data_IF_066209421034
#
_entry.id   IF_066209421034
#
_cell.length_a   1.000
_cell.length_b   1.000
_cell.length_c   1.000
_cell.angle_alpha   90.00
_cell.angle_beta   90.00
_cell.angle_gamma   90.00
#
_symmetry.space_group_name_H-M   'P 1'
#
loop_
_entity.id
_entity.type
_entity.pdbx_description
1 polymer ?
#
# COMPACT_ATOMS: atom_id res chain seq x y z
N UNK A 1 -1.88 50.31 19.40
CA UNK A 1 -0.86 49.13 18.68
C UNK A 1 0.33 49.20 19.00
N UNK A 2 0.56 48.38 20.31
CA UNK A 2 2.04 47.96 20.19
C UNK A 2 2.04 46.70 21.43
N UNK A 3 1.24 46.28 21.67
CA UNK A 3 1.35 45.38 23.05
C UNK A 3 0.55 43.90 22.94
N UNK A 4 0.19 43.36 21.61
CA UNK A 4 -0.25 41.76 21.84
C UNK A 4 0.49 40.77 20.96
N UNK A 5 2.26 41.05 20.47
CA UNK A 5 2.88 39.85 20.04
C UNK A 5 3.34 39.29 21.45
N UNK A 6 3.29 39.13 22.57
CA UNK A 6 4.02 38.74 23.41
C UNK A 6 3.44 37.52 23.93
N UNK A 7 2.22 36.48 23.57
CA UNK A 7 2.18 35.39 23.59
C UNK A 7 1.58 34.27 23.04
N UNK A 8 2.48 34.11 21.97
CA UNK A 8 2.85 32.63 21.57
C UNK A 8 3.73 32.11 22.71
N UNK A 9 3.34 31.26 23.44
CA UNK A 9 4.03 30.64 24.64
C UNK A 9 4.90 30.17 24.33
N UNK A 10 6.20 30.52 24.82
CA UNK A 10 7.64 29.86 24.81
C UNK A 10 7.36 27.98 24.74
N UNK A 11 6.09 27.36 25.25
CA UNK A 11 5.52 26.06 24.81
C UNK A 11 5.45 26.15 23.20
N UNK A 12 5.17 27.04 22.86
CA UNK A 12 4.64 26.57 21.26
C UNK A 12 5.70 26.12 20.43
N UNK A 13 6.96 26.96 20.49
CA UNK A 13 8.27 27.27 19.92
C UNK A 13 9.12 25.68 20.34
N UNK A 14 8.59 24.98 21.66
CA UNK A 14 8.98 23.87 21.96
C UNK A 14 7.94 22.57 21.32
N UNK A 15 6.85 22.60 21.32
CA UNK A 15 6.45 21.74 20.86
C UNK A 15 6.76 21.84 19.40
N UNK A 16 6.58 23.02 18.33
CA UNK A 16 6.78 22.77 16.66
C UNK A 16 8.52 22.20 16.95
N UNK A 17 9.49 22.26 17.61
CA UNK A 17 10.75 21.81 18.01
C UNK A 17 10.43 20.47 17.72
N UNK A 18 9.98 20.20 18.80
CA UNK A 18 9.78 18.52 19.31
C UNK A 18 8.65 17.64 18.14
N UNK A 19 8.05 18.13 17.78
CA UNK A 19 7.31 17.83 16.42
C UNK A 19 7.96 18.04 15.54
N UNK A 20 9.14 18.70 15.18
CA UNK A 20 9.94 18.57 13.84
C UNK A 20 11.06 17.30 14.36
N UNK A 21 11.48 17.44 15.00
CA UNK A 21 12.44 16.04 15.69
C UNK A 21 11.74 15.11 15.58
N UNK A 22 10.47 14.87 15.98
CA UNK A 22 9.91 13.83 15.40
C UNK A 22 9.63 12.99 13.93
N UNK A 23 8.77 14.24 13.17
CA UNK A 23 8.77 13.94 12.12
C UNK A 23 10.16 13.57 11.29
N UNK A 24 11.64 14.03 11.54
CA UNK A 24 12.95 13.74 11.16
C UNK A 24 13.21 12.36 11.54
N UNK A 25 13.09 12.10 12.58
CA UNK A 25 12.86 11.06 13.08
C UNK A 25 12.17 9.77 12.53
N UNK A 26 10.97 10.21 12.91
CA UNK A 26 9.81 9.15 11.80
C UNK A 26 10.15 8.89 10.50
N UNK A 27 10.70 9.93 9.24
CA UNK A 27 11.69 9.91 8.35
C UNK A 27 12.71 9.18 7.87
N UNK A 28 13.67 8.75 9.22
CA UNK A 28 14.68 7.90 8.94
C UNK A 28 14.32 6.74 9.41
N UNK A 29 13.52 6.73 10.45
CA UNK A 29 13.19 5.36 11.11
C UNK A 29 12.10 4.53 10.13
N UNK A 30 11.36 4.88 9.21
CA UNK A 30 11.06 4.48 8.22
C UNK A 30 12.41 4.27 7.32
N UNK A 31 12.92 3.37 6.75
CA UNK A 31 14.02 2.87 5.80
C UNK A 31 14.19 3.06 4.43
N UNK A 32 14.17 4.35 4.54
CA UNK A 32 13.93 4.87 3.09
C UNK A 32 15.03 5.02 2.43
N UNK A 33 15.89 4.48 2.82
CA UNK A 33 17.48 4.56 2.35
C UNK A 33 18.03 3.55 1.67
N UNK A 34 16.84 2.33 1.59
CA UNK A 34 17.37 1.40 0.84
C UNK A 34 16.98 1.05 -0.49
N UNK A 35 18.57 1.25 -1.69
CA UNK A 35 18.85 1.79 -2.64
C UNK A 35 17.91 0.46 -3.25
N UNK A 36 16.97 0.57 -4.18
CA UNK A 36 15.97 -0.53 -4.46
C UNK A 36 17.11 -1.02 -6.11
N UNK A 37 16.99 -2.37 -5.42
CA UNK A 37 17.90 -3.63 -6.26
C UNK A 37 17.30 -3.82 -7.23
N UNK A 38 18.24 -3.85 -8.77
CA UNK A 38 17.37 -4.71 -9.69
C UNK A 38 16.65 -5.82 -9.01
N UNK A 39 15.70 -6.30 -9.88
CA UNK A 39 15.25 -7.56 -9.22
C UNK A 39 15.94 -8.91 -9.63
N UNK A 40 16.06 -9.95 -9.31
CA UNK A 40 17.18 -10.84 -9.48
C UNK A 40 15.64 -11.85 -9.81
N UNK A 41 16.13 -12.60 -10.92
CA UNK A 41 14.87 -13.54 -11.56
C UNK A 41 16.02 -14.96 -11.60
N UNK A 42 14.59 -15.98 -10.83
CA UNK A 42 15.01 -17.50 -10.70
C UNK A 42 14.37 -17.79 -11.92
N UNK A 43 14.70 -18.70 -12.94
CA UNK A 43 14.49 -19.59 -13.64
C UNK A 43 14.64 -21.31 -13.15
N UNK A 44 13.29 -21.76 -13.29
CA UNK A 44 13.13 -23.18 -13.58
C UNK A 44 13.69 -23.62 -14.59
N UNK A 45 14.63 -24.91 -14.21
CA UNK A 45 15.77 -25.26 -15.26
C UNK A 45 15.38 -25.76 -16.88
N UNK A 46 14.02 -26.15 -16.58
CA UNK A 46 13.32 -26.64 -17.97
C UNK A 46 12.98 -25.43 -19.04
N UNK A 47 12.64 -24.17 -18.36
CA UNK A 47 11.83 -22.73 -18.94
C UNK A 47 13.28 -21.43 -19.31
N UNK A 48 14.34 -22.00 -19.25
CA UNK A 48 15.30 -20.92 -18.79
C UNK A 48 15.44 -20.12 -19.60
N UNK A 49 15.62 -20.65 -21.30
CA UNK A 49 15.86 -19.92 -22.16
C UNK A 49 14.33 -19.05 -22.47
N UNK A 50 13.19 -19.81 -22.72
CA UNK A 50 12.21 -19.07 -23.21
C UNK A 50 11.27 -18.12 -22.36
N UNK A 51 12.01 -18.17 -20.52
CA UNK A 51 11.71 -17.23 -19.25
C UNK A 51 12.45 -16.15 -19.95
N UNK A 52 13.92 -16.12 -20.04
CA UNK A 52 14.79 -14.98 -20.49
C UNK A 52 14.69 -14.39 -21.54
N UNK A 53 13.65 -14.57 -23.03
CA UNK A 53 13.69 -14.35 -23.67
C UNK A 53 12.54 -13.16 -23.71
N UNK A 54 11.71 -13.82 -22.30
CA UNK A 54 10.27 -12.76 -22.62
C UNK A 54 10.48 -12.07 -21.10
N UNK A 55 11.21 -12.26 -20.72
CA UNK A 55 12.13 -10.84 -19.24
C UNK A 55 12.81 -9.80 -20.17
N UNK A 56 13.61 -10.70 -21.36
CA UNK A 56 14.01 -8.89 -22.02
C UNK A 56 13.32 -8.43 -22.91
N UNK A 57 12.48 -9.26 -23.58
CA UNK A 57 11.03 -8.16 -24.68
C UNK A 57 10.89 -6.94 -23.49
N UNK A 58 10.39 -7.48 -22.14
CA UNK A 58 9.29 -6.22 -20.90
C UNK A 58 10.69 -5.99 -20.41
N UNK A 59 10.70 -4.63 -20.98
CA UNK A 59 11.90 -3.25 -20.17
C UNK A 59 11.88 -2.93 -18.95
N UNK A 60 10.53 -2.84 -18.60
CA UNK A 60 9.81 -2.65 -17.30
C UNK A 60 10.10 -3.44 -15.76
N UNK A 61 10.72 -4.98 -16.13
CA UNK A 61 10.95 -5.87 -15.43
C UNK A 61 12.51 -6.30 -14.81
N UNK A 62 13.24 -5.40 -15.49
CA UNK A 62 14.53 -4.84 -15.92
C UNK A 62 14.73 -3.85 -15.21
N UNK A 63 14.35 -3.17 -14.89
CA UNK A 63 14.61 -1.89 -14.36
C UNK A 63 13.91 -1.89 -12.75
N UNK A 64 15.17 -1.07 -12.18
CA UNK A 64 14.82 -0.56 -10.93
C UNK A 64 13.43 0.06 -10.52
N UNK A 65 12.80 -0.33 -9.61
CA UNK A 65 11.45 0.07 -9.41
C UNK A 65 11.34 1.20 -7.92
N UNK A 66 11.41 2.35 -8.64
CA UNK A 66 11.19 3.62 -7.56
C UNK A 66 9.97 3.85 -7.53
N UNK A 67 9.84 3.22 -5.62
CA UNK A 67 8.93 3.14 -5.14
C UNK A 67 7.94 4.85 -5.10
N UNK A 68 6.55 5.22 -5.28
CA UNK A 68 6.62 6.40 -5.14
C UNK A 68 6.41 6.76 -3.65
N UNK A 69 6.97 7.82 -3.32
CA UNK A 69 7.61 8.27 -2.03
C UNK A 69 6.86 7.71 -0.82
N UNK A 70 7.32 8.05 0.90
CA UNK A 70 6.83 6.83 1.87
C UNK A 70 5.65 5.83 2.03
N UNK A 71 5.11 6.25 0.99
CA UNK A 71 3.87 4.79 0.77
C UNK A 71 4.33 3.75 0.30
N UNK A 72 4.92 3.61 -0.90
CA UNK A 72 5.64 2.87 -1.40
C UNK A 72 6.75 2.09 -1.08
N UNK A 73 7.74 3.12 0.22
CA UNK A 73 8.87 2.25 1.13
C UNK A 73 8.65 1.85 2.43
N UNK A 74 7.53 2.02 2.41
CA UNK A 74 7.17 0.99 3.87
C UNK A 74 5.98 0.56 3.87
N UNK A 75 6.30 -0.67 3.82
CA UNK A 75 5.23 -1.76 3.34
C UNK A 75 4.15 -2.20 5.07
N UNK A 76 5.40 -2.07 5.77
CA UNK A 76 5.01 -1.93 7.06
C UNK A 76 3.78 -0.67 7.37
N UNK A 77 4.26 0.08 7.30
CA UNK A 77 3.01 1.66 7.12
C UNK A 77 2.14 1.76 6.33
N UNK A 78 2.36 1.05 5.45
CA UNK A 78 1.12 1.03 4.26
C UNK A 78 0.08 0.10 4.83
N UNK A 79 0.39 -0.83 5.39
CA UNK A 79 -0.13 -1.98 5.96
C UNK A 79 -0.92 -1.55 7.47
N UNK A 80 0.01 -0.70 8.12
CA UNK A 80 -0.60 -0.63 9.56
C UNK A 80 -1.78 0.79 9.51
N UNK A 81 -1.68 1.78 8.44
CA UNK A 81 -2.69 2.66 8.11
C UNK A 81 -3.47 2.20 7.32
N UNK A 82 -3.69 1.20 6.13
CA UNK A 82 -4.28 0.56 5.37
C UNK A 82 -5.44 -0.58 6.72
N UNK A 83 -4.53 -1.45 7.58
CA UNK A 83 -5.43 -2.06 8.50
C UNK A 83 -6.29 -0.75 9.46
N UNK A 84 -5.77 -0.04 10.15
CA UNK A 84 -6.16 1.05 10.70
C UNK A 84 -7.65 2.02 10.28
N UNK A 85 -7.39 2.49 8.82
CA UNK A 85 -8.53 3.04 8.12
C UNK A 85 -9.65 1.42 7.25
N UNK A 86 -9.18 0.90 7.51
CA UNK A 86 -9.89 -0.68 6.91
C UNK A 86 -11.17 -0.81 7.99
N UNK A 87 -10.32 -0.73 9.51
CA UNK A 87 -10.83 -0.60 10.60
C UNK A 87 -12.32 0.21 10.56
N UNK A 88 -11.99 1.13 10.45
CA UNK A 88 -12.42 2.79 10.88
C UNK A 88 -13.83 2.92 9.45
N UNK A 89 -13.70 2.29 8.20
CA UNK A 89 -14.37 2.11 7.49
C UNK A 89 -14.95 0.60 7.72
N UNK A 90 -15.98 0.37 8.35
CA UNK A 90 -17.18 -0.79 8.23
C UNK A 90 -17.09 -0.47 6.82
N UNK A 91 -16.51 -0.53 5.85
CA UNK A 91 -17.38 -0.05 4.10
C UNK A 91 -18.30 -1.40 4.50
N UNK A 92 -19.77 -0.93 4.21
CA UNK A 92 -20.93 -1.43 3.90
C UNK A 92 -20.87 -1.68 2.58
N UNK A 93 -20.13 -2.06 1.62
CA UNK A 93 -20.28 -2.62 0.80
C UNK A 93 -21.28 -3.74 0.65
N UNK A 94 -22.21 -3.78 -0.09
CA UNK A 94 -23.80 -4.61 -0.25
C UNK A 94 -22.63 -5.98 -0.60
N UNK A 95 -22.39 -6.90 0.21
CA UNK A 95 -22.31 -8.35 0.16
C UNK A 95 -23.04 -9.50 0.54
N UNK A 96 -23.42 -10.11 -0.35
CA UNK A 96 -24.28 -11.43 -0.06
C UNK A 96 -23.26 -12.21 0.64
N UNK A 97 -23.47 -12.54 1.99
CA UNK A 97 -23.34 -13.77 2.22
C UNK A 97 -24.09 -15.42 1.52
N UNK A 98 -22.80 -16.61 0.91
CA UNK A 98 -22.91 -17.51 0.55
C UNK A 98 -22.84 -18.54 1.03
N UNK A 99 -23.25 -19.98 1.06
CA UNK A 99 -23.67 -21.01 2.22
C UNK A 99 -23.57 -22.13 1.02
N UNK A 100 -22.29 -22.69 0.71
CA UNK A 100 -22.09 -24.10 -0.40
C UNK A 100 -22.00 -25.19 0.88
N UNK A 101 -23.12 -25.80 0.79
CA UNK A 101 -23.02 -27.40 1.50
C UNK A 101 -22.37 -28.26 0.69
N UNK A 102 -21.00 -28.59 1.13
CA UNK A 102 -20.33 -30.37 0.55
C UNK A 102 -20.79 -31.01 0.70
N UNK A 103 -20.78 -32.01 -0.36
CA UNK A 103 -21.21 -33.57 -0.34
C UNK A 103 -20.54 -34.47 1.35
N UNK A 104 -19.34 -33.68 1.82
CA UNK A 104 -18.58 -34.61 3.31
C UNK A 104 -19.55 -33.56 4.19
N UNK A 105 -20.42 -33.12 4.20
CA UNK A 105 -20.87 -32.19 5.25
C UNK A 105 -20.21 -30.55 5.52
N UNK A 106 -19.33 -30.32 5.06
CA UNK A 106 -18.77 -29.23 4.85
C UNK A 106 -19.71 -28.06 4.72
N UNK A 107 -19.62 -26.76 5.55
CA UNK A 107 -19.88 -25.66 4.75
C UNK A 107 -19.19 -24.47 3.99
N UNK A 108 -19.01 -23.99 2.85
CA UNK A 108 -18.47 -23.11 2.91
C UNK A 108 -18.94 -22.04 2.87
N UNK A 109 -19.01 -20.79 3.68
CA UNK A 109 -19.25 -19.34 3.54
C UNK A 109 -18.18 -18.67 2.88
N UNK A 110 -19.19 -17.69 1.92
CA UNK A 110 -18.06 -16.50 1.34
C UNK A 110 -19.02 -15.15 1.20
N UNK A 111 -18.24 -14.05 1.04
CA UNK A 111 -18.87 -13.02 1.26
C UNK A 111 -18.73 -12.73 -0.67
N UNK A 112 -19.83 -12.51 -1.57
CA UNK A 112 -19.58 -12.05 -2.88
C UNK A 112 -20.08 -10.16 -2.34
N UNK A 113 -18.85 -9.36 -3.31
CA UNK A 113 -19.12 -7.83 -3.16
C UNK A 113 -19.29 -8.07 -4.49
N UNK A 114 -20.62 -7.12 -4.73
CA UNK A 114 -21.01 -6.27 -6.15
C UNK A 114 -20.41 -5.28 -6.79
N UNK A 115 -19.97 -4.66 -7.65
CA UNK A 115 -19.71 -3.13 -7.65
C UNK A 115 -20.98 -2.41 -8.03
N UNK A 116 -21.09 -1.46 -7.21
CA UNK A 116 -22.33 -0.88 -7.03
C UNK A 116 -23.05 0.00 -7.89
N UNK A 117 -21.92 -0.05 -9.15
CA UNK A 117 -21.57 1.20 -10.22
C UNK A 117 -21.25 -0.28 -11.74
N UNK A 118 -22.59 0.07 -12.47
CA UNK A 118 -22.15 -0.74 -13.71
C UNK A 118 -20.69 -0.08 -13.90
N UNK A 119 -19.19 -0.41 -14.42
CA UNK A 119 -18.42 0.55 -15.46
C UNK A 119 -18.87 0.53 -16.69
N UNK A 120 -19.35 1.39 -17.31
CA UNK A 120 -18.92 1.37 -18.62
C UNK A 120 -17.62 1.49 -19.30
N UNK A 121 -16.70 1.58 -18.47
CA UNK A 121 -15.24 1.26 -19.03
C UNK A 121 -15.03 -0.71 -18.58
N UNK A 122 -15.03 -1.24 -19.50
CA UNK A 122 -14.54 -2.68 -19.26
C UNK A 122 -13.34 -2.85 -18.45
N UNK A 123 -13.02 -3.74 -16.99
CA UNK A 123 -12.10 -3.89 -17.30
C UNK A 123 -10.68 -3.62 -16.85
N UNK A 124 -10.35 -2.35 -16.48
CA UNK A 124 -8.88 -1.43 -16.38
C UNK A 124 -8.39 -1.18 -14.69
N UNK A 125 -9.51 -1.00 -14.02
CA UNK A 125 -9.40 -0.74 -12.69
C UNK A 125 -8.72 -1.43 -11.95
N UNK A 126 -8.45 -2.86 -11.45
CA UNK A 126 -8.18 -3.93 -10.75
C UNK A 126 -6.68 -3.79 -11.14
N UNK A 127 -6.07 -3.16 -12.14
CA UNK A 127 -4.58 -3.35 -11.86
C UNK A 127 -3.59 -2.15 -11.92
N UNK A 128 -3.96 -1.56 -11.15
CA UNK A 128 -3.00 -0.28 -10.96
C UNK A 128 -2.62 -0.69 -9.32
N UNK A 129 -1.50 -0.97 -8.86
CA UNK A 129 -0.82 -0.66 -8.01
C UNK A 129 0.52 -1.95 -8.44
#
# INVERSE_FOLDING_TARGET
>A
MMFAVALIPFSYGGVMFAAFIFLVFMGKSMSLSSIPERPKFYYARKLKNKMRDLVELIPMLNESYIPPLLWGRSGHLQTFFYGVLNRADHLNLPSQRHYIHLDDGATVSFDVFEPTEPSDQGMESCFST
#
